data_IF_402658136235
#
_entry.id   IF_402658136235
#
_cell.length_a   1.000
_cell.length_b   1.000
_cell.length_c   1.000
_cell.angle_alpha   90.00
_cell.angle_beta   90.00
_cell.angle_gamma   90.00
#
_symmetry.space_group_name_H-M   'P 1'
#
loop_
_entity.id
_entity.type
_entity.pdbx_description
1 polymer ?
#
# COMPACT_ATOMS: atom_id res chain seq x y z
N UNK A 1 2.03 2.38 4.81
CA UNK A 1 0.74 3.18 4.89
C UNK A 1 0.42 1.83 5.97
N UNK A 2 0.00 2.16 7.63
CA UNK A 2 -1.08 1.07 8.45
C UNK A 2 -2.11 1.17 7.72
N UNK A 3 -2.35 0.06 7.67
CA UNK A 3 -3.88 -0.32 6.83
C UNK A 3 -4.67 -1.49 8.08
N UNK A 4 -5.97 -1.19 7.60
CA UNK A 4 -6.72 -2.41 8.78
C UNK A 4 -7.47 -3.48 7.17
N UNK A 5 -7.42 -4.56 7.83
CA UNK A 5 -8.11 -5.66 6.42
C UNK A 5 -8.93 -6.82 7.00
N UNK A 6 -9.81 -6.98 6.37
CA UNK A 6 -11.38 -8.29 7.03
C UNK A 6 -12.31 -7.75 8.20
N UNK A 7 -12.94 -8.73 8.32
CA UNK A 7 -14.02 -8.31 9.65
C UNK A 7 -13.16 -8.47 10.97
N UNK A 8 -12.20 -8.72 11.20
CA UNK A 8 -11.37 -8.33 12.65
C UNK A 8 -10.55 -7.19 12.74
N UNK A 9 -10.57 -6.06 11.12
CA UNK A 9 -9.34 -5.13 11.27
C UNK A 9 -7.89 -5.81 11.47
N UNK A 10 -7.59 -6.69 10.31
CA UNK A 10 -6.68 -7.28 11.01
C UNK A 10 -5.14 -6.25 10.53
N UNK A 11 -4.51 -5.75 11.15
CA UNK A 11 -3.10 -4.76 10.80
C UNK A 11 -2.66 -5.26 9.77
N UNK A 12 -2.24 -4.50 8.58
CA UNK A 12 -0.92 -4.92 7.90
C UNK A 12 -0.29 -3.75 7.12
N UNK A 13 0.76 -3.50 6.91
CA UNK A 13 1.31 -3.22 6.12
C UNK A 13 1.39 -2.48 5.11
N UNK A 14 0.71 -1.60 4.07
CA UNK A 14 0.33 -1.27 2.83
C UNK A 14 1.58 0.20 2.01
N UNK A 15 1.80 -0.25 0.75
CA UNK A 15 2.62 0.55 -0.06
C UNK A 15 1.51 0.95 -1.01
N UNK A 16 1.03 2.56 -0.99
CA UNK A 16 0.59 2.87 -2.02
C UNK A 16 1.48 3.19 -3.41
N UNK A 17 0.55 2.68 -4.03
CA UNK A 17 1.33 2.72 -5.73
C UNK A 17 0.40 2.84 -6.84
N UNK A 18 0.34 3.79 -7.08
CA UNK A 18 -0.08 4.57 -8.31
C UNK A 18 0.12 3.81 -10.04
N UNK A 19 0.87 3.64 -9.81
CA UNK A 19 1.51 2.51 -10.79
C UNK A 19 0.96 0.87 -11.29
N UNK A 20 0.57 1.06 -9.69
CA UNK A 20 -0.31 -0.80 -9.88
C UNK A 20 -1.12 -0.93 -10.35
N UNK A 21 -1.99 -1.81 -11.75
CA UNK A 21 -3.07 -1.99 -12.09
C UNK A 21 -4.02 -3.15 -11.18
N UNK A 22 -3.41 -3.30 -9.73
CA UNK A 22 -4.04 -3.75 -9.60
C UNK A 22 -3.83 -3.82 -7.54
N UNK A 23 -5.06 -4.20 -6.76
CA UNK A 23 -4.33 -4.48 -5.37
C UNK A 23 -3.69 -5.81 -5.33
N UNK A 24 -3.09 -5.90 -4.33
CA UNK A 24 -2.76 -7.33 -4.09
C UNK A 24 -2.05 -7.33 -2.85
N UNK A 25 -2.36 -8.67 -2.40
CA UNK A 25 -2.18 -8.93 -1.09
C UNK A 25 -1.21 -10.25 -0.39
N UNK A 26 -0.58 -10.32 0.11
CA UNK A 26 0.24 -12.18 0.35
C UNK A 26 -0.66 -13.13 0.87
N UNK A 27 -0.46 -13.73 0.36
CA UNK A 27 -1.48 -15.22 0.59
C UNK A 27 -1.51 -15.24 2.29
N UNK A 28 -0.64 -14.92 2.77
CA UNK A 28 -0.15 -15.27 4.23
C UNK A 28 -1.02 -14.04 5.15
N UNK A 29 -1.01 -13.27 4.34
CA UNK A 29 -2.03 -11.76 5.00
C UNK A 29 -3.40 -11.54 5.27
N UNK A 30 -3.56 -12.61 3.46
CA UNK A 30 -5.10 -12.64 3.67
C UNK A 30 -5.51 -13.50 4.30
N UNK A 31 -4.38 -14.80 4.56
CA UNK A 31 -5.10 -15.93 5.59
C UNK A 31 -5.62 -15.05 6.84
N UNK A 32 -4.65 -14.75 7.66
CA UNK A 32 -4.43 -14.01 8.68
C UNK A 32 -5.84 -13.15 9.22
N UNK A 33 -6.15 -12.40 7.77
CA UNK A 33 -7.16 -11.57 7.97
C UNK A 33 -8.79 -12.15 7.29
N UNK A 34 -8.15 -13.80 7.58
CA UNK A 34 -9.56 -14.25 7.31
C UNK A 34 -10.74 -13.66 6.16
N UNK A 35 -9.59 -13.22 4.81
CA UNK A 35 -10.31 -12.80 3.62
C UNK A 35 -10.79 -13.78 3.12
N UNK A 36 -12.31 -13.98 2.45
CA UNK A 36 -12.99 -14.95 1.64
C UNK A 36 -12.51 -14.72 0.63
N UNK A 37 -11.70 -15.52 -0.28
CA UNK A 37 -11.08 -16.04 -1.42
C UNK A 37 -11.35 -16.98 -2.72
N UNK A 38 -11.87 -16.34 -3.89
CA UNK A 38 -12.16 -16.94 -4.98
C UNK A 38 -10.63 -17.79 -5.05
N UNK A 39 -10.78 -19.10 -5.66
CA UNK A 39 -9.77 -18.94 -7.06
C UNK A 39 -9.72 -18.21 -7.97
N UNK A 40 -8.60 -18.38 -8.61
CA UNK A 40 -8.10 -17.78 -9.62
C UNK A 40 -6.43 -17.85 -10.45
N UNK A 41 -6.84 -18.78 -11.50
CA UNK A 41 -5.38 -18.89 -12.25
C UNK A 41 -4.96 -17.95 -13.12
N UNK A 42 -3.81 -16.86 -12.46
CA UNK A 42 -3.48 -15.59 -13.34
C UNK A 42 -2.83 -15.32 -13.03
N UNK A 43 -1.58 -14.82 -13.88
CA UNK A 43 0.03 -14.33 -13.56
C UNK A 43 0.40 -12.50 -13.96
N UNK A 44 0.91 -12.47 -13.29
CA UNK A 44 1.65 -11.25 -13.11
C UNK A 44 2.98 -10.72 -13.95
N UNK A 45 3.04 -10.01 -15.20
CA UNK A 45 4.36 -10.02 -15.73
C UNK A 45 4.62 -8.61 -14.65
N UNK A 46 5.77 -8.47 -14.01
CA UNK A 46 6.68 -7.19 -13.70
C UNK A 46 7.53 -6.35 -14.57
N UNK A 47 7.60 -5.18 -14.60
CA UNK A 47 8.99 -4.43 -15.62
C UNK A 47 9.64 -5.21 -15.84
N UNK A 48 10.50 -5.52 -15.17
CA UNK A 48 11.85 -6.90 -15.01
C UNK A 48 11.63 -7.89 -15.74
N UNK A 49 10.57 -8.73 -16.46
CA UNK A 49 10.27 -9.90 -17.00
C UNK A 49 9.96 -10.58 -15.81
N UNK A 50 9.66 -10.32 -14.29
CA UNK A 50 9.62 -11.53 -13.60
C UNK A 50 7.97 -11.90 -13.51
N UNK A 51 7.54 -13.12 -13.25
CA UNK A 51 6.22 -13.15 -13.47
C UNK A 51 5.99 -14.24 -11.85
N UNK A 52 4.56 -13.66 -11.59
CA UNK A 52 4.58 -14.16 -10.19
C UNK A 52 2.91 -14.01 -10.31
N UNK A 53 2.29 -15.53 -9.31
CA UNK A 53 0.83 -16.55 -9.86
C UNK A 53 0.48 -15.81 -8.96
N UNK A 54 -0.75 -15.45 -9.55
CA UNK A 54 -2.23 -14.51 -8.06
C UNK A 54 -3.26 -16.45 -8.22
N UNK A 55 -3.04 -16.76 -6.80
CA UNK A 55 -3.46 -17.96 -6.89
C UNK A 55 -5.62 -17.85 -6.13
N UNK A 56 -6.31 -16.19 -6.20
CA UNK A 56 -6.96 -15.96 -5.98
C UNK A 56 -7.18 -14.98 -5.69
N UNK A 57 -8.76 -14.46 -6.04
CA UNK A 57 -9.21 -12.90 -5.45
C UNK A 57 -9.87 -13.36 -4.27
N UNK A 58 -9.34 -12.17 -3.28
CA UNK A 58 -9.59 -11.49 -1.83
C UNK A 58 -10.86 -11.20 -2.21
N UNK A 59 -12.23 -11.43 -1.54
CA UNK A 59 -13.16 -10.11 -1.98
C UNK A 59 -13.85 -9.57 -0.67
N UNK A 60 -12.90 -8.68 -0.55
CA UNK A 60 -13.12 -7.41 0.65
C UNK A 60 -13.54 -5.98 0.64
N UNK A 61 -14.73 -5.55 0.74
CA UNK A 61 -15.26 -4.39 0.61
C UNK A 61 -14.50 -3.33 1.03
N UNK A 62 -14.15 -3.10 2.53
CA UNK A 62 -13.15 -2.44 3.37
C UNK A 62 -12.16 -2.21 3.51
N UNK A 63 -11.30 -1.13 3.07
CA UNK A 63 -9.84 -0.88 3.52
C UNK A 63 -9.94 0.35 4.33
N UNK A 64 -9.50 -0.09 6.12
CA UNK A 64 -9.03 1.02 7.02
C UNK A 64 -8.02 1.84 7.05
N UNK A 65 -8.04 3.11 6.42
CA UNK A 65 -6.62 3.76 6.20
C UNK A 65 -5.80 4.18 7.81
N UNK A 66 -5.06 4.06 8.55
CA UNK A 66 -3.87 4.69 9.33
C UNK A 66 -2.95 5.53 9.42
N UNK A 67 -2.68 6.23 9.97
CA UNK A 67 -1.33 7.33 9.97
C UNK A 67 -0.25 6.29 10.44
N UNK A 68 1.17 6.29 10.05
CA UNK A 68 2.37 5.36 10.70
C UNK A 68 2.35 3.94 10.30
N UNK A 69 3.00 3.31 10.73
CA UNK A 69 3.42 1.83 11.05
C UNK A 69 5.04 1.61 10.55
N UNK A 70 5.63 0.83 10.97
CA UNK A 70 6.93 0.37 10.48
C UNK A 70 6.77 -1.11 10.22
N UNK A 71 7.45 -1.57 9.57
CA UNK A 71 7.34 -3.02 9.31
C UNK A 71 7.20 -3.45 7.53
N UNK A 72 7.53 -4.83 7.36
CA UNK A 72 7.46 -5.09 6.23
C UNK A 72 6.14 -4.52 5.27
N UNK A 73 6.34 -4.36 4.42
CA UNK A 73 5.25 -4.32 3.17
C UNK A 73 4.25 -5.83 2.65
N UNK A 74 2.75 -5.79 3.14
CA UNK A 74 2.72 -7.11 2.70
C UNK A 74 1.05 -7.36 2.05
N UNK A 75 0.97 -5.79 1.34
CA UNK A 75 -0.32 -5.14 0.47
C UNK A 75 0.13 -4.11 -0.27
N UNK A 76 -0.25 -3.96 -1.53
CA UNK A 76 -0.44 -3.09 -2.41
C UNK A 76 -1.69 -2.63 -2.79
N UNK A 77 -1.64 -0.94 -2.42
CA UNK A 77 -3.07 -0.75 -3.09
C UNK A 77 -2.69 -0.10 -4.06
N UNK A 78 -3.37 -0.17 -5.25
CA UNK A 78 -2.89 0.15 -6.65
C UNK A 78 -4.21 1.02 -7.35
N UNK A 79 -4.29 1.80 -8.46
CA UNK A 79 -5.07 2.38 -9.13
C UNK A 79 -6.70 1.94 -8.78
N UNK A 80 -6.94 0.34 -8.70
CA UNK A 80 -8.85 0.80 -8.14
C UNK A 80 -8.70 1.21 -6.73
N UNK A 81 -8.31 0.43 -6.52
CA UNK A 81 -8.15 1.21 -4.47
C UNK A 81 -8.37 2.52 -4.41
N UNK A 82 -7.00 3.15 -5.13
CA UNK A 82 -7.08 4.82 -5.27
C UNK A 82 -8.05 5.69 -6.13
N UNK A 83 -8.81 5.05 -7.01
CA UNK A 83 -9.96 5.30 -7.53
C UNK A 83 -11.52 6.02 -7.30
N UNK A 84 -11.20 3.93 -6.38
CA UNK A 84 -12.83 3.93 -5.70
C UNK A 84 -12.86 4.71 -4.19
N UNK A 85 -11.83 5.11 -3.91
CA UNK A 85 -11.78 5.67 -2.65
C UNK A 85 -11.34 7.12 -3.08
N UNK A 86 -11.14 7.84 -4.29
CA UNK A 86 -10.95 9.51 -4.25
C UNK A 86 -9.86 9.74 -4.04
N UNK A 87 -8.77 8.82 -3.95
CA UNK A 87 -7.54 9.31 -3.20
C UNK A 87 -6.58 10.07 -3.99
N UNK A 88 -6.26 11.76 -3.64
CA UNK A 88 -5.20 12.39 -4.17
C UNK A 88 -4.27 12.40 -3.43
N UNK A 89 -2.69 12.38 -4.86
CA UNK A 89 -1.69 13.05 -3.85
C UNK A 89 -1.74 14.80 -4.46
N UNK A 90 -0.90 15.41 -3.86
CA UNK A 90 -0.80 16.98 -3.92
C UNK A 90 0.57 17.17 -3.28
N UNK A 91 0.57 18.45 -4.14
CA UNK A 91 1.80 18.88 -3.47
C UNK A 91 2.30 20.13 -2.75
N UNK A 92 2.44 20.43 -2.20
CA UNK A 92 2.51 21.70 -1.17
C UNK A 92 3.96 22.27 -0.69
N UNK A 93 4.13 23.87 -1.22
CA UNK A 93 5.72 23.69 -0.69
C UNK A 93 5.84 23.76 0.88
N UNK A 94 4.28 24.03 1.73
CA UNK A 94 5.05 24.14 3.05
C UNK A 94 4.46 22.43 3.98
N UNK A 95 4.00 21.52 3.23
CA UNK A 95 3.71 20.26 3.58
C UNK A 95 4.61 19.17 2.78
N UNK A 96 5.02 19.69 1.46
CA UNK A 96 5.36 18.24 1.09
C UNK A 96 4.28 17.55 -0.10
N UNK A 97 4.57 16.58 -0.45
CA UNK A 97 3.83 15.34 -0.82
C UNK A 97 2.93 14.79 0.10
N UNK A 98 1.67 15.05 -0.39
CA UNK A 98 0.63 14.99 0.51
C UNK A 98 -0.43 13.47 -0.19
N UNK A 99 -0.75 12.72 0.88
CA UNK A 99 -1.90 11.47 0.36
C UNK A 99 -2.99 12.38 1.13
N UNK A 100 -4.22 12.39 0.77
CA UNK A 100 -5.73 12.86 0.27
C UNK A 100 -6.59 11.47 0.39
N UNK A 101 -6.91 11.62 1.54
CA UNK A 101 -8.23 10.65 1.29
C UNK A 101 -9.55 11.12 2.26
N UNK A 102 -10.74 11.53 1.79
CA UNK A 102 -11.59 11.62 2.48
C UNK A 102 -12.44 10.11 2.92
N UNK A 103 -12.51 10.34 3.79
CA UNK A 103 -13.02 9.67 4.65
C UNK A 103 -14.94 9.93 4.95
N UNK A 104 -15.15 11.23 5.41
CA UNK A 104 -16.30 10.89 4.98
C UNK A 104 -16.51 12.52 4.39
N UNK A 105 -18.15 12.73 4.02
CA UNK A 105 -17.71 14.74 3.62
C UNK A 105 -17.58 15.45 4.70
N UNK A 106 -17.20 15.48 5.88
CA UNK A 106 -16.83 15.85 7.00
C UNK A 106 -15.42 15.75 7.43
N UNK A 107 -14.71 14.93 7.08
CA UNK A 107 -13.33 14.31 7.78
C UNK A 107 -12.86 13.95 6.46
N UNK A 108 -11.68 14.18 6.27
CA UNK A 108 -10.46 14.39 5.47
C UNK A 108 -9.02 13.81 6.17
N UNK A 109 -8.52 12.76 5.62
CA UNK A 109 -7.23 12.37 5.86
C UNK A 109 -6.26 13.10 5.49
N UNK A 110 -4.95 13.29 5.71
CA UNK A 110 -4.47 14.15 4.71
C UNK A 110 -2.47 13.67 5.53
N UNK A 111 -1.79 12.89 5.41
CA UNK A 111 -1.23 12.27 5.46
C UNK A 111 0.55 12.90 4.72
N UNK A 112 1.14 13.32 5.06
CA UNK A 112 2.90 13.24 4.50
C UNK A 112 2.99 12.40 4.03
N UNK A 113 3.91 11.92 2.66
CA UNK A 113 4.53 11.17 2.00
C UNK A 113 5.61 11.77 2.25
N UNK A 114 6.58 12.78 1.22
CA UNK A 114 7.52 13.91 1.52
C UNK A 114 7.73 14.74 2.27
N UNK A 115 8.31 15.18 2.71
CA UNK A 115 8.92 16.49 3.65
C UNK A 115 9.18 17.91 2.42
N UNK A 116 8.65 18.71 2.53
CA UNK A 116 8.44 19.65 1.65
C UNK A 116 10.28 19.81 1.76
N UNK A 117 11.19 19.87 3.24
CA UNK A 117 12.58 20.33 3.35
C UNK A 117 13.14 19.35 2.79
N UNK A 118 12.86 18.03 2.29
CA UNK A 118 13.74 16.98 1.63
C UNK A 118 13.16 17.48 -0.07
N UNK A 119 14.14 18.10 -0.75
CA UNK A 119 14.27 18.41 -2.02
C UNK A 119 14.88 17.46 -3.21
N UNK A 120 14.31 16.69 -3.98
CA UNK A 120 15.19 16.20 -5.02
C UNK A 120 15.22 14.64 -4.87
N UNK A 121 15.36 13.49 -5.95
CA UNK A 121 16.19 12.67 -5.85
C UNK A 121 17.43 12.29 -4.80
N UNK A 122 16.50 11.73 -3.63
CA UNK A 122 17.31 10.84 -2.93
C UNK A 122 18.49 10.03 -3.39
N UNK A 123 19.46 10.02 -3.99
CA UNK A 123 20.58 9.19 -4.33
C UNK A 123 21.61 8.31 -3.33
N UNK A 124 21.48 8.98 -1.89
CA UNK A 124 22.32 8.15 -1.55
C UNK A 124 21.38 6.79 -0.72
N UNK A 125 22.13 5.85 0.13
CA UNK A 125 21.01 4.94 0.86
C UNK A 125 20.32 5.49 1.71
N UNK A 126 19.02 5.15 2.27
CA UNK A 126 18.09 5.43 2.81
C UNK A 126 19.11 5.48 4.49
N UNK A 127 18.54 6.39 5.06
CA UNK A 127 20.00 6.70 6.36
C UNK A 127 19.22 5.74 8.20
N UNK A 128 17.42 5.13 7.08
CA UNK A 128 17.18 4.42 8.20
C UNK A 128 16.76 2.65 7.94
N UNK A 129 17.35 2.76 6.65
CA UNK A 129 17.48 0.76 6.62
C UNK A 129 18.40 0.25 6.87
N UNK A 130 18.44 -0.72 8.18
CA UNK A 130 19.35 -1.66 8.37
C UNK A 130 19.27 -2.71 7.39
N UNK A 131 20.11 -2.73 6.43
CA UNK A 131 20.59 -4.28 5.52
C UNK A 131 20.55 -5.45 6.78
N UNK A 132 19.44 -6.46 6.15
CA UNK A 132 19.44 -7.81 6.53
C UNK A 132 20.30 -8.53 5.41
N UNK A 133 21.57 -8.62 5.86
CA UNK A 133 22.42 -9.68 5.23
C UNK A 133 21.43 -10.78 5.29
N UNK A 134 21.20 -11.75 4.04
CA UNK A 134 20.79 -12.70 4.18
C UNK A 134 22.15 -13.55 4.25
N UNK A 135 22.78 -14.27 5.24
CA UNK A 135 22.99 -15.64 5.10
C UNK A 135 23.04 -16.69 4.20
N UNK A 136 24.20 -17.33 3.33
CA UNK A 136 23.65 -18.15 2.24
C UNK A 136 23.86 -19.44 2.75
#
# INVERSE_FOLDING_TARGET
MKVFVGKEEYPAMALVYTASELNIITEDSAIKASLPNRKLNMSLRGIGGHTTSLIGLADFKQVMLASGGKGSVHIVLGRPFLADNKIRLDFSQKQGEIFIYQETDSRRLCMPICKAHILGWQTGPPREWSFVQREK
#
